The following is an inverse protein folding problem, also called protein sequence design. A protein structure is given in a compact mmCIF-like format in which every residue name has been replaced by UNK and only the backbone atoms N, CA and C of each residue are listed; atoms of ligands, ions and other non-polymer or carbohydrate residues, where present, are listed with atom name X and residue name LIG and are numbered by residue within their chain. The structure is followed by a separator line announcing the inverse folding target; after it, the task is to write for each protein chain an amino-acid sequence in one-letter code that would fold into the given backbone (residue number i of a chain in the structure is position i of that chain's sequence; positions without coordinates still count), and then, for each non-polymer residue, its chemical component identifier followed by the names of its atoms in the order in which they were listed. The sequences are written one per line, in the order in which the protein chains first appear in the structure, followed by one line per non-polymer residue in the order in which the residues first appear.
data_IF_822414703056
#
_entry.id   IF_822414703056
#
_cell.length_a   1.000
_cell.length_b   1.000
_cell.length_c   1.000
_cell.angle_alpha   90.00
_cell.angle_beta   90.00
_cell.angle_gamma   90.00
#
_symmetry.space_group_name_H-M   'P 1'
#
loop_
_entity.id
_entity.type
_entity.pdbx_description
1 polymer ?
#
# COMPACT_ATOMS: atom_id res chain seq x y z
N UNK A 1 -9.34 11.00 19.01
CA UNK A 1 -9.61 10.46 17.65
C UNK A 1 -9.18 9.16 17.35
N UNK A 2 -9.83 7.81 16.83
CA UNK A 2 -9.56 6.75 16.51
C UNK A 2 -8.78 6.99 14.91
N UNK A 3 -8.42 7.51 15.01
CA UNK A 3 -7.65 7.36 13.65
C UNK A 3 -7.54 6.08 13.12
N UNK A 4 -7.47 5.74 11.59
CA UNK A 4 -8.19 4.79 11.58
C UNK A 4 -7.36 3.31 11.91
N UNK A 5 -7.48 2.62 12.49
CA UNK A 5 -7.13 0.88 12.78
C UNK A 5 -7.17 0.40 11.59
N UNK A 6 -7.84 0.89 10.74
CA UNK A 6 -7.85 0.36 9.17
C UNK A 6 -6.54 0.61 9.05
N UNK A 7 -6.30 1.47 8.74
CA UNK A 7 -4.96 2.01 7.82
C UNK A 7 -3.28 1.42 8.17
N UNK A 8 -3.94 0.86 10.02
CA UNK A 8 -2.91 0.45 10.62
C UNK A 8 -2.83 -1.21 10.22
N UNK A 9 -3.92 -1.63 10.36
CA UNK A 9 -3.87 -2.82 10.12
C UNK A 9 -3.57 -3.38 8.36
N UNK A 10 -3.66 -2.67 7.66
CA UNK A 10 -3.36 -2.43 5.89
C UNK A 10 -1.94 -2.40 6.04
N UNK A 11 -1.54 -1.72 6.88
CA UNK A 11 -0.18 -1.19 6.56
C UNK A 11 0.70 -1.81 7.38
N UNK A 12 0.67 -2.91 8.47
CA UNK A 12 1.23 -3.65 8.89
C UNK A 12 0.93 -5.23 8.05
N UNK A 13 -0.02 -5.68 7.75
CA UNK A 13 -0.25 -6.48 7.18
C UNK A 13 0.16 -6.57 5.46
N UNK A 14 0.50 -5.27 4.61
CA UNK A 14 1.20 -5.31 3.61
C UNK A 14 2.94 -5.18 4.22
N UNK A 15 3.37 -4.64 4.95
CA UNK A 15 4.56 -4.64 5.78
C UNK A 15 5.03 -6.36 5.73
N UNK A 16 4.17 -7.10 6.85
CA UNK A 16 4.53 -8.40 7.00
C UNK A 16 4.25 -8.83 6.04
N UNK A 17 3.39 -9.05 4.95
CA UNK A 17 3.67 -9.83 3.86
C UNK A 17 4.62 -9.64 2.94
N UNK A 18 4.93 -8.47 2.43
CA UNK A 18 6.30 -8.17 1.85
C UNK A 18 7.16 -8.57 2.41
N UNK A 19 7.78 -8.53 3.96
CA UNK A 19 8.69 -9.12 4.55
C UNK A 19 8.83 -10.80 4.38
N UNK A 20 7.69 -11.41 4.19
CA UNK A 20 7.57 -12.49 4.34
C UNK A 20 7.83 -13.26 2.73
N UNK A 21 7.37 -12.37 1.94
CA UNK A 21 7.52 -12.44 0.52
C UNK A 21 9.28 -12.85 0.31
N UNK A 22 9.91 -11.38 0.93
CA UNK A 22 11.35 -11.86 0.89
C UNK A 22 12.14 -12.58 1.51
N UNK A 23 11.87 -13.31 2.67
CA UNK A 23 12.32 -14.32 3.16
C UNK A 23 12.00 -15.80 2.13
N UNK A 24 10.48 -15.75 1.32
CA UNK A 24 10.55 -16.83 0.60
C UNK A 24 11.56 -17.03 -0.73
N UNK A 25 11.38 -15.68 -0.92
CA UNK A 25 12.45 -15.29 -2.37
C UNK A 25 14.15 -15.89 -2.02
N UNK A 26 14.14 -15.04 -0.79
CA UNK A 26 15.67 -15.17 -0.89
C UNK A 26 16.05 -17.02 -0.31
N UNK A 27 15.29 -17.65 -0.13
CA UNK A 27 15.04 -19.22 0.02
C UNK A 27 14.88 -19.91 -1.70
N UNK A 28 14.48 -19.06 -2.51
CA UNK A 28 14.09 -19.88 -3.39
C UNK A 28 15.93 -19.29 -4.47
N UNK A 29 16.43 -18.12 -4.32
CA UNK A 29 17.54 -17.63 -4.95
C UNK A 29 18.50 -18.62 -4.53
N UNK A 30 18.59 -18.99 -3.16
CA UNK A 30 20.14 -20.26 -2.64
C UNK A 30 19.49 -21.35 -3.13
N UNK A 31 20.07 -21.47 -4.18
CA UNK A 31 20.14 -23.08 -5.11
C UNK A 31 20.51 -23.78 -4.40
N UNK A 32 19.84 -24.29 -3.00
CA UNK A 32 20.24 -25.40 -2.31
C UNK A 32 19.52 -26.75 -3.36
N UNK A 33 20.13 -27.73 -3.26
CA UNK A 33 19.58 -29.22 -4.29
C UNK A 33 18.44 -29.39 -3.15
N UNK A 34 17.42 -28.60 -2.66
CA UNK A 34 16.13 -28.79 -2.12
C UNK A 34 15.53 -29.56 -3.31
N UNK A 35 15.09 -30.78 -2.87
CA UNK A 35 14.05 -30.96 -4.16
C UNK A 35 13.13 -30.74 -4.83
N UNK A 36 12.96 -30.93 -6.26
CA UNK A 36 11.89 -30.38 -7.26
C UNK A 36 10.42 -30.33 -6.20
N UNK A 37 10.04 -31.04 -4.77
CA UNK A 37 8.43 -31.08 -4.50
C UNK A 37 8.52 -29.64 -3.56
N UNK A 38 9.53 -28.98 -3.29
CA UNK A 38 9.48 -27.29 -2.51
C UNK A 38 9.20 -26.75 -3.29
N UNK A 39 9.85 -26.39 -4.45
CA UNK A 39 9.83 -24.81 -5.37
C UNK A 39 8.11 -24.77 -5.83
N UNK A 40 7.51 -25.58 -6.00
CA UNK A 40 5.55 -25.63 -6.23
C UNK A 40 5.35 -24.47 -5.50
N UNK A 41 5.15 -24.77 -4.08
CA UNK A 41 5.06 -24.39 -2.97
C UNK A 41 5.30 -23.13 -2.18
N UNK A 42 6.26 -22.67 -2.97
CA UNK A 42 7.35 -21.22 -3.03
C UNK A 42 6.27 -20.28 -3.93
N UNK A 43 6.50 -21.07 -5.59
CA UNK A 43 6.34 -20.62 -6.30
C UNK A 43 4.18 -19.83 -5.79
N UNK A 44 4.21 -20.72 -5.49
CA UNK A 44 2.64 -20.78 -5.38
C UNK A 44 2.06 -19.53 -4.14
N UNK A 45 2.94 -19.70 -2.95
CA UNK A 45 3.25 -18.22 -1.82
C UNK A 45 3.32 -17.25 -2.45
N UNK A 46 4.53 -17.19 -3.65
CA UNK A 46 4.86 -15.88 -3.83
C UNK A 46 3.65 -15.42 -4.76
N UNK A 47 3.29 -16.42 -5.58
CA UNK A 47 1.76 -16.15 -6.17
C UNK A 47 0.58 -15.16 -5.81
N UNK A 48 0.07 -15.61 -4.68
CA UNK A 48 -0.52 -14.82 -3.60
C UNK A 48 -0.09 -13.92 -2.72
N UNK A 49 1.19 -14.12 -2.51
CA UNK A 49 1.64 -12.81 -1.93
C UNK A 49 1.62 -11.70 -3.24
N UNK A 50 1.60 -11.84 -4.11
CA UNK A 50 1.91 -10.70 -5.04
C UNK A 50 0.16 -10.36 -5.13
N UNK A 51 -0.50 -11.40 -5.48
CA UNK A 51 -2.15 -10.88 -5.47
C UNK A 51 -2.67 -10.35 -4.74
N UNK A 52 -2.43 -10.69 -3.30
CA UNK A 52 -2.08 -9.61 -1.93
C UNK A 52 -1.69 -8.24 -1.75
N UNK A 53 -0.78 -8.02 -2.80
CA UNK A 53 -0.29 -6.62 -2.95
C UNK A 53 -0.67 -6.03 -3.53
N UNK A 54 -1.21 -6.50 -4.57
CA UNK A 54 -1.76 -5.70 -5.89
C UNK A 54 -2.91 -5.50 -5.89
N UNK A 55 -3.97 -6.28 -5.16
CA UNK A 55 -5.24 -5.80 -4.90
C UNK A 55 -5.38 -4.98 -2.69
N UNK A 56 -4.47 -5.37 -2.25
CA UNK A 56 -4.13 -4.44 -0.78
C UNK A 56 -3.61 -2.80 -1.72
N UNK A 57 -3.51 -2.45 -2.57
CA UNK A 57 -2.51 -1.59 -3.37
C UNK A 57 -3.85 -0.89 -4.15
N UNK A 58 -4.93 -1.34 -4.37
CA UNK A 58 -6.20 -1.37 -5.12
C UNK A 58 -6.93 -0.85 -4.13
N UNK A 59 -7.57 -1.73 -2.96
CA UNK A 59 -8.23 -1.04 -1.97
C UNK A 59 -7.68 0.12 -1.14
N UNK A 60 -5.99 0.25 -1.03
CA UNK A 60 -5.87 1.81 -0.46
C UNK A 60 -6.50 2.42 -1.22
N UNK A 61 -6.10 3.06 -2.75
CA UNK A 61 -6.55 3.91 -3.68
C UNK A 61 -7.71 4.39 -3.59
N UNK A 62 -8.85 3.53 -3.40
CA UNK A 62 -10.13 3.52 -3.38
C UNK A 62 -10.35 4.19 -2.03
N UNK A 63 -9.92 3.60 -1.01
CA UNK A 63 -9.97 4.10 0.11
C UNK A 63 -9.71 5.44 0.68
N UNK A 64 -8.25 6.15 -0.11
CA UNK A 64 -8.41 7.45 -0.18
C UNK A 64 -9.23 8.14 -1.03
N UNK A 65 -9.87 7.78 -2.02
CA UNK A 65 -10.44 8.37 -2.97
C UNK A 65 -11.75 8.75 -2.15
N UNK A 66 -12.00 7.55 -1.23
CA UNK A 66 -13.54 7.92 -0.95
C UNK A 66 -12.86 8.94 0.75
N UNK A 67 -12.35 8.65 1.60
CA UNK A 67 -11.96 9.80 1.87
C UNK A 67 -11.89 11.30 1.07
N UNK A 68 -11.53 11.35 0.05
CA UNK A 68 -11.58 12.53 -0.53
C UNK A 68 -12.75 12.96 -0.69
N UNK A 69 -13.96 11.74 -1.12
CA UNK A 69 -14.98 12.31 -1.91
C UNK A 69 -16.06 12.50 -0.45
N UNK A 70 -16.16 11.66 0.34
CA UNK A 70 -16.66 11.89 1.89
C UNK A 70 -16.00 11.69 3.18
N UNK A 71 -15.52 12.59 3.54
CA UNK A 71 -14.38 13.14 4.87
C UNK A 71 -15.49 12.91 6.03
N UNK A 72 -16.50 13.64 5.96
CA UNK A 72 -17.31 13.19 7.23
C UNK A 72 -17.55 12.04 7.37
N UNK A 73 -17.73 11.52 6.21
CA UNK A 73 -18.80 9.33 6.22
C UNK A 73 -17.83 8.80 6.80
N UNK A 74 -16.53 9.06 6.83
CA UNK A 74 -15.23 7.89 6.96
C UNK A 74 -15.02 7.64 8.53
N UNK A 75 -15.79 8.62 9.31
CA UNK A 75 -15.18 8.20 10.79
C UNK A 75 -16.34 6.57 10.97
N UNK A 76 -17.54 6.74 10.16
CA UNK A 76 -18.49 5.75 10.79
C UNK A 76 -18.53 4.48 10.16
N UNK A 77 -17.61 4.68 8.98
CA UNK A 77 -17.78 3.42 7.58
C UNK A 77 -16.78 2.59 8.30
N UNK A 78 -15.30 2.82 9.36
CA UNK A 78 -14.49 1.90 8.68
C UNK A 78 -14.66 0.81 9.00
N UNK A 79 -15.15 0.39 10.21
CA UNK A 79 -15.18 -1.17 9.85
C UNK A 79 -15.86 -1.67 8.73
N UNK A 80 -16.57 -1.04 7.63
CA UNK A 80 -17.60 -1.73 6.57
C UNK A 80 -15.98 -2.00 5.69
N UNK A 81 -14.92 -0.49 5.72
CA UNK A 81 -14.09 -0.77 4.58
C UNK A 81 -12.89 -1.94 5.45
N UNK A 82 -13.04 -1.91 6.67
CA UNK A 82 -11.92 -3.38 6.81
C UNK A 82 -12.55 -4.85 6.76
N UNK A 83 -14.15 -4.67 6.73
CA UNK A 83 -14.61 -6.05 5.98
C UNK A 83 -14.44 -6.12 4.61
N UNK A 84 -14.99 -4.89 4.05
CA UNK A 84 -14.63 -5.13 2.57
C UNK A 84 -13.45 -5.62 2.00
N UNK A 85 -11.97 -4.86 2.64
CA UNK A 85 -10.69 -5.38 2.28
C UNK A 85 -10.15 -7.09 3.12
N UNK A 86 -10.88 -7.43 3.90
CA UNK A 86 -10.24 -8.84 4.21
C UNK A 86 -11.19 -10.01 3.61
N UNK A 87 -12.30 -9.55 3.39
CA UNK A 87 -13.52 -10.06 2.15
C UNK A 87 -13.13 -10.22 0.68
N UNK A 88 -13.07 -9.20 0.54
CA UNK A 88 -11.93 -8.71 -1.13
C UNK A 88 -10.82 -9.52 -1.42
N UNK A 89 -9.72 -9.60 -0.54
CA UNK A 89 -8.44 -10.12 -0.05
C UNK A 89 -8.56 -11.74 -0.01
N UNK A 90 -9.27 -11.95 0.12
CA UNK A 90 -9.67 -13.58 0.93
C UNK A 90 -10.34 -14.07 -0.66
N UNK A 91 -11.09 -13.85 -1.50
CA UNK A 91 -11.91 -13.83 -2.57
C UNK A 91 -10.92 -13.84 -3.73
N UNK A 92 -9.63 -12.64 -4.48
CA UNK A 92 -8.55 -12.54 -4.92
C UNK A 92 -7.61 -13.73 -4.38
N UNK A 93 -6.75 -13.85 -3.02
CA UNK A 93 -6.29 -15.05 -3.05
C UNK A 93 -6.81 -16.54 -3.26
N UNK A 94 -8.05 -16.70 -3.03
CA UNK A 94 -8.60 -18.18 -3.30
C UNK A 94 -8.74 -18.24 -4.90
N UNK A 95 -9.47 -16.97 -5.75
CA UNK A 95 -9.36 -16.71 -7.01
C UNK A 95 -8.21 -17.45 -7.45
N UNK A 96 -6.72 -16.74 -7.34
CA UNK A 96 -6.02 -17.13 -7.62
C UNK A 96 -5.45 -18.18 -7.75
N UNK A 97 -5.44 -18.83 -6.19
CA UNK A 97 -4.88 -20.25 -5.86
C UNK A 97 -6.05 -20.80 -6.75
N UNK A 98 -7.25 -21.12 -7.15
CA UNK A 98 -7.75 -21.97 -7.72
C UNK A 98 -7.62 -21.56 -9.02
N UNK A 99 -7.21 -20.67 -10.08
CA UNK A 99 -6.70 -20.38 -10.84
C UNK A 99 -5.20 -21.41 -11.10
N UNK A 100 -3.91 -20.60 -10.55
CA UNK A 100 -2.95 -21.20 -10.53
C UNK A 100 -2.59 -22.87 -9.83
N UNK A 101 -3.64 -23.33 -9.54
CA UNK A 101 -4.17 -24.82 -9.26
C UNK A 101 -4.52 -25.88 -10.24
N UNK A 102 -5.09 -25.20 -10.80
CA UNK A 102 -6.08 -25.97 -12.23
C UNK A 102 -5.65 -25.47 -13.18
N UNK A 103 -4.96 -24.64 -13.28
CA UNK A 103 -3.94 -23.94 -14.38
C UNK A 103 -2.61 -24.26 -14.50
N UNK A 104 -1.93 -25.27 -14.13
CA UNK A 104 -0.70 -25.80 -13.89
C UNK A 104 0.02 -25.80 -15.01
N UNK A 105 -0.43 -25.61 -16.05
CA UNK A 105 0.38 -25.67 -17.35
C UNK A 105 0.49 -24.13 -17.81
N UNK A 106 1.62 -24.32 -18.61
CA UNK A 106 2.34 -22.60 -18.55
C UNK A 106 1.20 -21.83 -19.96
N UNK A 107 0.11 -22.15 -20.26
CA UNK A 107 -0.34 -21.39 -21.48
C UNK A 107 -0.93 -20.61 -20.81
N UNK A 108 -1.61 -20.66 -19.37
CA UNK A 108 -2.91 -19.99 -18.53
C UNK A 108 -1.86 -18.34 -17.48
N UNK A 109 -1.13 -18.86 -17.26
CA UNK A 109 0.01 -17.72 -16.77
C UNK A 109 -0.32 -16.52 -17.35
N UNK A 110 -0.04 -16.29 -18.73
CA UNK A 110 -0.59 -14.78 -19.17
C UNK A 110 -1.85 -14.51 -18.88
N UNK A 111 -2.99 -15.16 -18.58
CA UNK A 111 -4.26 -15.21 -18.51
C UNK A 111 -3.98 -14.23 -17.09
N UNK A 112 -3.31 -15.02 -16.04
CA UNK A 112 -3.56 -14.32 -14.84
C UNK A 112 -2.62 -12.84 -14.92
N UNK A 113 -1.29 -13.07 -15.35
CA UNK A 113 -0.54 -12.10 -15.23
C UNK A 113 -1.03 -10.79 -16.33
N UNK A 114 -2.15 -10.78 -17.37
CA UNK A 114 -3.17 -9.62 -17.84
C UNK A 114 -4.08 -9.49 -17.06
N UNK A 115 -4.73 -9.98 -15.92
CA UNK A 115 -5.60 -9.61 -15.37
C UNK A 115 -5.04 -8.46 -14.04
N UNK A 116 -3.83 -8.91 -13.55
CA UNK A 116 -2.98 -8.25 -12.66
C UNK A 116 -2.44 -6.83 -12.79
N UNK A 117 -2.04 -7.04 -14.54
CA UNK A 117 -1.83 -5.46 -15.16
C UNK A 117 -3.14 -4.86 -15.30
N UNK A 118 -4.07 -5.05 -15.93
CA UNK A 118 -5.26 -4.79 -15.94
C UNK A 118 -5.52 -3.70 -14.85
N UNK A 119 -5.57 -4.59 -13.34
CA UNK A 119 -5.87 -4.10 -11.94
C UNK A 119 -5.03 -2.88 -11.66
N UNK A 120 -3.50 -3.63 -12.20
CA UNK A 120 -2.90 -2.40 -12.01
C UNK A 120 -2.93 -1.07 -12.44
N UNK A 121 -3.57 -1.33 -13.59
CA UNK A 121 -3.79 -0.07 -14.78
C UNK A 121 -5.15 0.74 -13.91
N UNK A 122 -5.91 0.05 -13.77
CA UNK A 122 -7.21 0.81 -12.92
C UNK A 122 -6.71 1.54 -11.74
N UNK A 123 -5.89 0.98 -10.82
CA UNK A 123 -5.39 1.37 -9.69
C UNK A 123 -4.39 2.43 -9.81
N UNK A 124 -3.61 2.47 -11.04
CA UNK A 124 -3.32 3.70 -11.44
C UNK A 124 -3.51 4.99 -11.77
N UNK A 125 -4.85 4.63 -12.96
CA UNK A 125 -5.91 5.80 -13.16
C UNK A 125 -6.77 6.05 -11.88
N UNK A 126 -7.02 5.47 -11.30
CA UNK A 126 -7.94 5.61 -9.71
C UNK A 126 -6.63 6.92 -8.80
N UNK A 127 -5.78 6.59 -8.74
CA UNK A 127 -4.63 7.64 -8.08
C UNK A 127 -4.57 8.59 -8.98
N UNK A 128 -4.44 8.40 -10.46
CA UNK A 128 -4.26 9.98 -11.20
C UNK A 128 -5.45 10.75 -10.83
N UNK A 129 -6.88 10.09 -10.73
CA UNK A 129 -8.34 10.75 -10.40
C UNK A 129 -8.31 11.18 -9.01
N UNK A 130 -7.80 10.34 -8.19
CA UNK A 130 -7.56 10.61 -6.45
C UNK A 130 -6.42 12.00 -6.38
N UNK A 131 -5.33 12.18 -7.15
CA UNK A 131 -4.71 13.56 -7.05
C UNK A 131 -5.53 14.56 -7.54
N UNK A 132 -6.21 14.18 -8.64
CA UNK A 132 -6.69 15.76 -9.33
C UNK A 132 -8.43 16.03 -8.22
N UNK A 133 -8.95 15.14 -7.87
CA UNK A 133 -10.42 15.08 -6.95
C UNK A 133 -9.90 15.67 -5.88
N UNK A 134 -8.46 15.24 -5.08
CA UNK A 134 -8.11 15.85 -3.78
C UNK A 134 -7.36 17.46 -3.68
N UNK A 135 -6.59 17.69 -4.84
CA UNK A 135 -6.02 19.08 -5.14
C UNK A 135 -7.38 20.11 -5.07
N UNK A 136 -8.73 19.48 -5.99
CA UNK A 136 -9.69 20.38 -6.44
C UNK A 136 -10.52 20.63 -5.28
N UNK A 137 -10.80 19.46 -4.33
CA UNK A 137 -11.51 19.63 -2.99
C UNK A 137 -10.74 20.49 -2.29
N UNK A 138 -9.37 20.28 -1.95
CA UNK A 138 -8.36 21.20 -1.31
C UNK A 138 -8.91 22.54 -1.48
N UNK A 139 -8.62 23.11 -2.31
CA UNK A 139 -8.68 24.48 -2.91
C UNK A 139 -10.08 24.97 -2.34
N UNK A 140 -10.90 24.40 -3.28
CA UNK A 140 -12.89 24.76 -2.87
C UNK A 140 -12.89 24.64 -1.33
N UNK A 141 -12.66 23.74 -1.05
CA UNK A 141 -13.03 23.47 0.49
C UNK A 141 -12.04 24.33 2.05
N UNK A 142 -10.92 25.10 1.04
CA UNK A 142 -10.04 25.49 2.17
C UNK A 142 -10.45 26.78 2.75
N UNK A 143 -11.87 27.26 2.63
CA UNK A 143 -12.72 28.70 3.09
C UNK A 143 -13.97 28.14 4.06
N UNK A 144 -14.53 27.19 3.85
CA UNK A 144 -15.58 26.60 4.48
C UNK A 144 -15.67 25.49 5.59
N UNK A 145 -14.34 24.54 5.88
CA UNK A 145 -14.24 23.44 6.18
C UNK A 145 -13.99 23.57 7.67
N UNK A 146 -13.69 22.80 8.69
CA UNK A 146 -13.36 22.55 9.74
C UNK A 146 -11.93 22.19 9.84
N UNK A 147 -10.64 22.70 10.40
CA UNK A 147 -9.11 22.74 10.34
C UNK A 147 -9.50 20.91 10.24
N UNK A 148 -9.83 20.19 10.82
CA UNK A 148 -9.73 18.70 10.64
C UNK A 148 -9.96 18.09 9.50
N UNK A 149 -11.23 18.35 8.91
CA UNK A 149 -10.98 17.87 7.62
C UNK A 149 -9.65 18.30 6.66
N UNK A 150 -9.12 19.33 6.28
CA UNK A 150 -8.43 20.27 5.76
C UNK A 150 -6.78 19.46 6.06
N UNK A 151 -6.71 18.74 7.48
CA UNK A 151 -5.47 17.65 7.50
C UNK A 151 -5.60 16.68 7.30
N UNK A 152 -6.99 15.82 6.99
CA UNK A 152 -7.17 14.45 6.35
C UNK A 152 -7.10 14.96 4.68
N UNK A 153 -7.53 15.73 4.14
CA UNK A 153 -7.11 15.65 2.80
C UNK A 153 -6.17 16.11 2.33
N UNK A 154 -4.95 17.27 3.03
CA UNK A 154 -3.58 17.21 2.84
C UNK A 154 -2.77 15.66 3.03
N UNK A 155 -3.37 15.33 4.20
CA UNK A 155 -2.64 13.67 4.30
C UNK A 155 -2.95 12.61 3.09
N UNK A 156 -4.05 13.18 2.29
CA UNK A 156 -4.55 11.90 1.79
C UNK A 156 -3.36 12.05 0.07
N UNK A 157 -3.55 13.73 -0.06
CA UNK A 157 -2.41 14.21 -0.97
C UNK A 157 -1.09 13.76 -0.54
N UNK A 158 -0.58 14.15 0.01
CA UNK A 158 1.16 13.97 0.84
C UNK A 158 1.24 12.20 0.83
N UNK A 159 0.40 11.45 0.95
CA UNK A 159 0.48 9.91 0.67
C UNK A 159 -0.24 9.47 -0.98
N UNK A 160 -0.62 10.16 -1.24
CA UNK A 160 -1.41 9.55 -2.79
C UNK A 160 0.32 9.63 -3.49
N UNK A 161 0.44 11.27 -3.55
CA UNK A 161 1.84 11.75 -4.04
C UNK A 161 3.02 10.62 -3.75
N UNK A 162 3.07 10.01 -2.30
CA UNK A 162 4.85 9.22 -2.38
C UNK A 162 3.89 7.35 -3.16
N UNK A 163 2.48 7.50 -3.17
CA UNK A 163 2.36 6.12 -3.80
C UNK A 163 2.18 6.02 -5.22
N UNK A 164 2.50 7.27 -5.78
CA UNK A 164 2.18 7.36 -7.06
C UNK A 164 3.57 6.82 -7.87
N UNK A 165 4.32 7.10 -7.37
CA UNK A 165 5.80 6.86 -8.43
C UNK A 165 6.19 5.13 -8.03
N UNK A 166 5.44 4.30 -6.91
CA UNK A 166 5.24 3.30 -6.95
C UNK A 166 4.43 2.53 -7.92
N UNK A 167 3.20 2.94 -8.07
CA UNK A 167 2.06 2.20 -8.53
C UNK A 167 2.50 2.37 -10.03
N UNK A 168 3.58 3.44 -10.76
CA UNK A 168 4.00 3.54 -11.50
C UNK A 168 5.18 2.86 -11.94
N UNK A 169 6.11 2.26 -11.41
CA UNK A 169 7.67 1.41 -11.49
C UNK A 169 6.46 0.18 -11.36
N UNK A 170 5.55 -0.48 -10.38
CA UNK A 170 5.11 -1.71 -10.60
C UNK A 170 4.51 -1.81 -11.67
N UNK A 171 3.53 -1.17 -12.03
CA UNK A 171 3.30 -1.01 -13.52
C UNK A 171 3.97 -1.34 -14.84
N UNK A 172 5.53 -0.39 -15.03
CA UNK A 172 6.32 -0.42 -15.62
C UNK A 172 6.59 -2.06 -15.83
N UNK A 173 7.21 -2.56 -14.76
CA UNK A 173 7.81 -3.34 -13.95
C UNK A 173 6.96 -4.54 -14.80
N UNK A 174 5.91 -4.77 -13.93
CA UNK A 174 4.79 -5.32 -15.05
C UNK A 174 4.49 -5.58 -16.15
N UNK A 175 4.24 -4.99 -17.21
CA UNK A 175 4.41 -5.09 -18.67
C UNK A 175 5.90 -5.14 -19.28
N UNK A 176 6.78 -4.70 -18.63
CA UNK A 176 8.09 -5.82 -19.19
C UNK A 176 8.18 -6.92 -19.03
N UNK A 177 7.77 -7.71 -17.94
CA UNK A 177 7.65 -8.96 -17.97
C UNK A 177 6.98 -9.54 -18.61
N UNK A 178 5.25 -8.80 -18.67
CA UNK A 178 4.36 -9.72 -19.51
C UNK A 178 4.73 -9.31 -21.04
N UNK A 179 5.28 -8.11 -21.32
CA UNK A 179 5.49 -7.69 -22.89
C UNK A 179 6.81 -8.94 -23.35
N UNK A 180 7.99 -9.54 -22.33
CA UNK A 180 8.81 -9.89 -22.90
C UNK A 180 8.71 -11.50 -22.77
N UNK A 181 7.41 -11.81 -21.89
CA UNK A 181 6.98 -13.37 -21.52
C UNK A 181 6.16 -13.37 -23.30
N UNK A 182 5.30 -12.60 -23.68
CA UNK A 182 4.45 -12.43 -24.91
C UNK A 182 5.67 -12.02 -26.22
N UNK A 183 6.32 -11.56 -26.34
CA UNK A 183 7.39 -11.01 -27.30
C UNK A 183 8.29 -12.82 -27.37
N UNK A 184 8.39 -13.21 -26.08
CA UNK A 184 9.71 -14.86 -26.09
C UNK A 184 9.01 -15.75 -26.03
N UNK A 185 7.59 -16.09 -26.94
CA UNK A 185 7.13 -17.00 -26.66
C UNK A 185 7.24 -17.61 -27.99
N UNK A 186 8.19 -17.30 -28.89
CA UNK A 186 8.86 -17.63 -30.34
C UNK A 186 10.07 -18.28 -29.92
N UNK A 187 11.58 -17.80 -29.33
CA UNK A 187 12.44 -17.32 -29.50
C UNK A 187 13.11 -18.54 -28.29
N UNK A 188 13.75 -19.53 -28.57
CA UNK A 188 15.01 -20.23 -27.92
C UNK A 188 15.04 -20.03 -26.32
N UNK A 189 15.80 -21.54 -25.44
CA UNK A 189 16.41 -21.50 -24.51
C UNK A 189 17.15 -20.52 -23.87
N UNK A 190 17.85 -19.04 -24.48
CA UNK A 190 18.61 -18.08 -23.92
C UNK A 190 17.47 -17.32 -23.50
N UNK A 191 16.66 -16.92 -23.82
CA UNK A 191 15.13 -15.88 -23.35
C UNK A 191 14.92 -16.67 -21.80
N UNK A 192 14.89 -17.52 -21.70
CA UNK A 192 14.60 -18.35 -20.42
C UNK A 192 15.01 -17.72 -19.33
N UNK A 193 16.53 -17.37 -19.57
CA UNK A 193 17.24 -17.07 -18.30
C UNK A 193 17.51 -15.39 -18.28
N UNK A 194 17.01 -14.64 -19.31
CA UNK A 194 16.39 -13.24 -19.36
C UNK A 194 14.92 -12.89 -18.62
N UNK A 195 13.93 -13.89 -19.25
CA UNK A 195 13.04 -13.88 -18.06
C UNK A 195 12.97 -14.16 -16.56
N UNK A 196 13.79 -14.78 -16.11
CA UNK A 196 13.50 -15.12 -15.08
C UNK A 196 14.75 -13.73 -14.23
N UNK A 197 15.35 -13.35 -14.56
CA UNK A 197 16.21 -11.97 -14.88
C UNK A 197 14.93 -10.91 -14.17
N UNK A 198 13.86 -10.75 -15.30
CA UNK A 198 13.32 -10.08 -15.15
C UNK A 198 12.22 -9.80 -14.22
N UNK A 199 11.69 -11.24 -13.75
CA UNK A 199 11.23 -11.77 -12.46
C UNK A 199 12.03 -11.54 -11.68
N UNK A 200 12.84 -11.29 -11.15
CA UNK A 200 13.82 -11.26 -10.37
C UNK A 200 13.86 -9.44 -10.19
N UNK A 201 13.97 -8.62 -11.15
CA UNK A 201 13.82 -7.27 -10.88
C UNK A 201 12.04 -6.94 -10.47
N UNK A 202 11.06 -7.57 -10.73
CA UNK A 202 9.82 -7.61 -10.48
C UNK A 202 9.58 -7.39 -8.94
N UNK A 203 10.09 -9.22 -8.81
CA UNK A 203 10.02 -9.29 -7.38
C UNK A 203 10.68 -8.36 -6.29
N UNK A 204 11.98 -8.02 -6.64
CA UNK A 204 12.75 -7.10 -5.84
C UNK A 204 11.70 -5.64 -5.90
N UNK A 205 11.16 -5.21 -6.88
CA UNK A 205 10.34 -4.41 -7.12
C UNK A 205 9.42 -4.36 -5.43
N UNK A 206 8.66 -5.07 -5.52
CA UNK A 206 7.84 -5.95 -4.12
C UNK A 206 8.81 -5.96 -2.84
N UNK A 207 9.88 -5.41 -2.85
CA UNK A 207 10.91 -5.03 -1.56
C UNK A 207 11.09 -3.92 -1.59
N UNK A 208 11.38 -3.60 -2.35
CA UNK A 208 11.97 -1.45 -2.46
C UNK A 208 10.32 -0.86 -2.05
N UNK A 209 9.45 -1.22 -2.41
CA UNK A 209 8.19 -0.61 -2.32
C UNK A 209 7.35 -0.23 -0.77
N UNK A 210 7.57 -1.13 -0.26
CA UNK A 210 7.78 -1.11 1.38
C UNK A 210 8.74 -0.66 2.06
N UNK A 211 10.12 -0.39 1.44
CA UNK A 211 11.27 0.27 1.89
C UNK A 211 10.83 1.72 1.83
N UNK A 212 11.03 1.46 0.18
CA UNK A 212 10.31 3.47 0.49
C UNK A 212 9.06 4.22 1.01
N UNK A 213 8.23 3.22 1.37
CA UNK A 213 7.30 3.99 1.77
C UNK A 213 7.67 4.03 3.57
N UNK A 214 7.77 3.41 3.90
CA UNK A 214 8.80 3.78 5.36
C UNK A 214 9.68 4.60 5.14
N UNK A 215 10.30 4.82 4.36
CA UNK A 215 11.64 5.77 4.66
C UNK A 215 11.01 7.10 4.15
N UNK A 216 10.36 7.57 3.24
CA UNK A 216 9.68 8.33 2.24
C UNK A 216 8.42 8.99 3.45
N UNK A 217 7.74 8.19 4.21
CA UNK A 217 6.27 8.58 5.21
C UNK A 217 6.95 8.85 6.55
N UNK A 218 7.48 9.62 6.92
CA UNK A 218 7.51 9.94 7.88
C UNK A 218 6.82 9.63 9.32
N UNK A 219 5.44 9.80 9.41
CA UNK A 219 4.24 8.76 10.15
C UNK A 219 4.81 7.66 9.87
N UNK A 220 4.53 7.08 9.12
CA UNK A 220 4.52 5.77 8.93
C UNK A 220 5.79 4.88 9.61
N UNK A 221 6.98 5.81 9.90
CA UNK A 221 8.64 5.07 10.18
C UNK A 221 8.30 5.39 11.89
N UNK A 222 7.39 6.76 12.29
CA UNK A 222 7.08 6.94 13.65
C UNK A 222 6.74 6.15 14.00
N UNK A 223 5.48 5.13 13.43
CA UNK A 223 4.52 4.14 14.00
C UNK A 223 5.34 2.68 14.17
N UNK A 224 5.95 2.61 12.78
CA UNK A 224 7.10 1.50 12.80
C UNK A 224 7.84 1.44 14.25
N UNK A 225 8.31 2.32 14.12
CA UNK A 225 9.49 2.53 15.31
C UNK A 225 8.73 2.31 16.70
N UNK A 226 7.58 3.06 16.88
CA UNK A 226 6.58 2.69 17.97
C UNK A 226 5.55 1.25 18.31
N UNK A 227 6.07 0.69 16.90
CA UNK A 227 5.18 -1.07 17.15
C UNK A 227 7.06 -2.05 17.75
N UNK A 228 8.09 -1.68 17.54
CA UNK A 228 9.16 -1.89 17.96
C UNK A 228 9.98 -1.85 18.98
N UNK A 229 10.01 -0.33 19.34
CA UNK A 229 9.69 0.06 20.64
C UNK A 229 8.75 0.24 21.46
N UNK A 230 8.03 -0.78 22.33
CA UNK A 230 7.21 -0.52 23.79
C UNK A 230 7.54 0.62 24.28
N UNK A 231 7.50 2.12 23.43
CA UNK A 231 7.28 3.26 24.01
C UNK A 231 6.62 3.24 25.34
N UNK A 232 7.20 3.18 27.01
CA UNK A 232 6.72 2.95 27.98
C UNK A 232 5.16 3.61 28.38
N UNK A 233 4.31 3.19 28.13
CA UNK A 233 2.86 4.00 27.76
C UNK A 233 3.30 5.26 27.81
N UNK A 234 3.10 6.33 26.75
CA UNK A 234 2.97 7.58 27.10
C UNK A 234 1.72 7.98 27.59
N UNK A 235 1.96 8.40 28.95
CA UNK A 235 0.83 8.71 29.69
C UNK A 235 0.08 9.23 29.65
N UNK A 236 -1.48 8.44 29.32
CA UNK A 236 -2.61 8.93 28.25
C UNK A 236 -2.35 10.45 28.05
N UNK A 237 -2.69 10.82 27.06
CA UNK A 237 -2.56 12.46 27.30
C UNK A 237 -3.71 12.59 27.90
N UNK A 238 -3.46 12.85 29.37
CA UNK A 238 -5.00 12.88 30.03
C UNK A 238 -5.77 13.58 29.11
N UNK A 239 -7.22 12.92 29.26
CA UNK A 239 -8.50 13.48 28.88
C UNK A 239 -8.51 14.80 29.74
N UNK A 240 -7.71 16.02 30.00
CA UNK A 240 -7.71 16.69 30.42
C UNK A 240 -8.98 17.49 29.21
N UNK A 241 -10.68 17.53 29.12
CA UNK A 241 -11.02 18.57 29.20
C UNK A 241 -10.45 19.29 29.49
N UNK A 242 -9.15 20.21 29.18
CA UNK A 242 -8.43 21.53 29.14
C UNK A 242 -9.98 22.34 28.68
N UNK A 243 -10.38 22.70 29.20
CA UNK A 243 -11.83 23.87 28.63
C UNK A 243 -11.04 24.65 27.48
N UNK A 244 -11.78 24.31 26.28
CA UNK A 244 -11.08 25.01 24.83
C UNK A 244 -10.19 26.71 25.13
N UNK A 245 -11.05 26.86 26.26
CA UNK A 245 -10.33 28.24 26.62
C UNK A 245 -9.24 28.37 27.31
N UNK A 246 -8.55 27.53 27.80
CA UNK A 246 -7.46 27.12 27.79
C UNK A 246 -6.08 27.01 27.54
N UNK A 247 -6.78 26.34 26.47
CA UNK A 247 -5.32 25.83 25.53
C UNK A 247 -5.45 27.00 24.56
N UNK A 248 -6.61 27.91 24.57
CA UNK A 248 -6.71 28.83 23.24
C UNK A 248 -5.70 29.80 24.20
N UNK A 249 -5.79 30.19 25.46
CA UNK A 249 -5.17 30.97 26.58
C UNK A 249 -3.65 30.98 26.50
N UNK A 250 -3.34 29.62 26.74
CA UNK A 250 -2.07 29.33 26.89
C UNK A 250 -1.16 29.39 25.55
N UNK A 251 -2.07 29.35 24.17
CA UNK A 251 -1.63 29.33 22.78
C UNK A 251 -1.17 31.06 22.58
N UNK A 252 -1.90 31.75 22.66
CA UNK A 252 -1.96 33.28 22.34
C UNK A 252 -1.29 33.95 23.78
N UNK A 253 -1.11 33.72 25.24
CA UNK A 253 0.14 33.62 26.10
C UNK A 253 1.53 33.43 24.93
N UNK A 254 1.94 32.54 25.45
CA UNK A 254 2.96 31.79 24.22
C UNK A 254 3.04 32.63 22.44
N UNK A 255 2.31 33.32 22.33
CA UNK A 255 2.65 34.37 21.21
C UNK A 255 2.75 35.50 21.88
N UNK A 256 1.79 35.72 22.87
CA UNK A 256 2.14 37.51 22.69
C UNK A 256 3.59 37.35 23.71
N UNK A 257 4.23 36.57 24.30
CA UNK A 257 5.71 36.66 25.02
C UNK A 257 6.53 36.42 23.86
N UNK A 258 6.70 35.90 22.65
CA UNK A 258 7.14 36.28 21.24
C UNK A 258 7.42 36.92 20.77
N UNK A 259 5.98 37.82 20.73
CA UNK A 259 5.93 39.41 20.37
C UNK A 259 6.34 40.60 21.34
N UNK A 260 6.80 40.37 22.62
CA UNK A 260 7.20 41.21 23.50
C UNK A 260 8.59 41.07 23.90
N UNK A 261 9.10 40.02 23.20
CA UNK A 261 10.60 39.75 22.93
C UNK A 261 11.22 40.19 21.57
N UNK A 262 10.47 41.02 20.86
CA UNK A 262 10.87 41.79 19.15
C UNK A 262 11.08 43.09 19.54
#
# INVERSE_FOLDING_TARGET
MPESQFLRYVEATYAALSMLNVAFFIGVLVKTPFHYALWKPVLMIHQQAYSFCVFGMFCLIIDRLLVTIWPQAFSDQTCRIISMYIVGSAIVVSASTACTYYLQYAETFGVIVLAHSILELITLMLAIICIFASKYKYRVTLAKTTLNSRYRVDEVIELTWVLFPLFLLNFMANILTSGSALAFLRVDVTTFNFQKVLSMVCTTSGFVQPWYLLLKQRFLSRRLYSLFHVEPKRTEQVEIRMNSNAVTDRYFSMLQRSWSNI
#
